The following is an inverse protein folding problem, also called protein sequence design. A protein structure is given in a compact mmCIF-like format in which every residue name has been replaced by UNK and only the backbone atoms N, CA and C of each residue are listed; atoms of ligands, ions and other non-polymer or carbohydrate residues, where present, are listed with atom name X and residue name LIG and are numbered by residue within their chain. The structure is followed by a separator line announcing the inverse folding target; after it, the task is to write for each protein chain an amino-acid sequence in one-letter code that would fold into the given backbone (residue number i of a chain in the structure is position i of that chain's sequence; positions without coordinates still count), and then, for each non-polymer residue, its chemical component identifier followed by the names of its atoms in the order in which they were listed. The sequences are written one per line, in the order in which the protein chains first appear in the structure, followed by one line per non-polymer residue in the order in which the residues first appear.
data_IF_230989951645
#
_entry.id   IF_230989951645
#
_cell.length_a   1.000
_cell.length_b   1.000
_cell.length_c   1.000
_cell.angle_alpha   90.00
_cell.angle_beta   90.00
_cell.angle_gamma   90.00
#
_symmetry.space_group_name_H-M   'P 1'
#
loop_
_entity.id
_entity.type
_entity.pdbx_description
1 polymer ?
#
# COMPACT_ATOMS: atom_id res chain seq x y z
N UNK A 1 78.31 28.30 14.28
CA UNK A 1 79.34 27.00 13.02
C UNK A 1 78.51 26.30 13.69
N UNK A 2 78.71 24.98 13.28
CA UNK A 2 77.73 24.93 12.02
C UNK A 2 76.42 24.52 12.17
N UNK A 3 75.06 24.86 10.66
CA UNK A 3 75.18 24.22 9.27
C UNK A 3 74.84 22.62 8.81
N UNK A 4 73.78 22.91 8.68
CA UNK A 4 73.07 21.52 7.52
C UNK A 4 73.30 20.19 8.48
N UNK A 5 71.94 19.09 7.94
CA UNK A 5 71.29 18.84 6.16
C UNK A 5 70.19 19.11 6.11
N UNK A 6 70.20 19.44 5.08
CA UNK A 6 68.61 19.62 4.12
C UNK A 6 68.21 18.12 3.47
N UNK A 7 67.13 17.73 3.47
CA UNK A 7 66.26 16.60 1.73
C UNK A 7 66.37 15.29 2.57
N UNK A 8 65.00 14.98 3.23
CA UNK A 8 64.29 13.73 1.93
C UNK A 8 63.18 14.07 1.48
N UNK A 9 62.98 14.46 0.60
CA UNK A 9 61.61 14.16 -0.13
C UNK A 9 61.36 12.53 -0.85
N UNK A 10 60.02 12.22 -0.23
CA UNK A 10 59.24 11.23 -0.10
C UNK A 10 57.97 10.77 -0.43
N UNK A 11 57.79 11.23 -1.80
CA UNK A 11 56.47 10.37 -2.48
C UNK A 11 55.27 10.21 -1.57
N UNK A 12 54.86 11.52 -2.32
CA UNK A 12 52.98 11.60 -2.25
C UNK A 12 52.58 9.98 -3.03
N UNK A 13 51.93 8.87 -2.42
CA UNK A 13 51.20 7.85 -3.05
C UNK A 13 49.99 8.44 -3.10
N UNK A 14 48.70 9.23 -4.05
CA UNK A 14 47.49 9.61 -3.88
C UNK A 14 46.68 8.07 -3.12
N UNK A 15 46.31 7.90 -1.90
CA UNK A 15 45.56 7.26 -1.65
C UNK A 15 44.43 6.87 -2.57
N UNK A 16 44.13 6.00 -3.52
CA UNK A 16 43.38 5.09 -4.46
C UNK A 16 41.77 4.66 -3.77
N UNK A 17 40.93 5.67 -3.60
CA UNK A 17 39.55 5.36 -2.76
C UNK A 17 38.87 4.23 -3.70
N UNK A 18 38.54 3.16 -2.60
CA UNK A 18 38.48 1.89 -3.27
C UNK A 18 36.64 2.30 -3.87
N UNK A 19 36.44 2.43 -5.03
CA UNK A 19 35.42 2.54 -5.42
C UNK A 19 34.25 1.62 -5.37
N UNK A 20 33.76 1.58 -4.65
CA UNK A 20 32.32 0.87 -4.20
C UNK A 20 31.91 0.81 -4.99
N UNK A 21 31.84 -0.25 -5.74
CA UNK A 21 30.73 -0.30 -6.87
C UNK A 21 29.10 -0.44 -6.48
N UNK A 22 28.64 0.73 -6.51
CA UNK A 22 27.31 0.70 -5.90
C UNK A 22 26.48 -0.19 -6.86
N UNK A 23 26.27 -1.26 -6.06
CA UNK A 23 25.49 -2.01 -6.70
C UNK A 23 24.22 -1.69 -6.08
N UNK A 24 23.29 -1.51 -7.25
CA UNK A 24 21.83 -0.43 -6.86
C UNK A 24 20.80 -2.22 -6.39
N UNK A 25 21.29 -2.40 -4.77
CA UNK A 25 20.52 -3.02 -4.12
C UNK A 25 18.70 -2.48 -4.43
N UNK A 26 18.40 -2.72 -5.92
CA UNK A 26 16.89 -3.04 -5.85
C UNK A 26 16.29 -4.18 -5.12
N UNK A 27 16.12 -3.45 -3.30
CA UNK A 27 15.39 -4.12 -2.51
C UNK A 27 13.93 -3.82 -3.08
N UNK A 28 13.66 -4.95 -3.91
CA UNK A 28 12.14 -5.17 -4.03
C UNK A 28 11.44 -5.98 -2.22
N UNK A 29 11.17 -5.10 -1.52
CA UNK A 29 10.79 -5.14 -0.42
C UNK A 29 9.39 -5.51 -0.76
N UNK A 30 9.28 -6.67 -0.79
CA UNK A 30 8.04 -7.54 -1.20
C UNK A 30 6.93 -6.66 0.10
N UNK A 31 6.16 -5.49 0.18
CA UNK A 31 5.80 -4.77 0.80
C UNK A 31 4.37 -5.51 1.21
N UNK A 32 4.39 -6.46 2.01
CA UNK A 32 3.31 -7.41 2.44
C UNK A 32 2.16 -6.30 3.28
N UNK A 33 0.96 -6.56 2.75
CA UNK A 33 -0.34 -5.77 3.54
C UNK A 33 -1.32 -4.92 2.88
N UNK A 34 -1.11 -3.89 3.04
CA UNK A 34 -1.82 -3.05 2.44
C UNK A 34 -1.13 -1.95 2.28
N UNK A 35 -1.84 -0.88 1.38
CA UNK A 35 -1.15 -0.07 0.81
C UNK A 35 -2.58 1.19 0.07
N UNK A 36 -2.67 2.91 0.56
CA UNK A 36 -4.21 3.49 -0.13
C UNK A 36 -3.16 4.68 -0.31
N UNK A 37 -3.25 4.62 -1.20
CA UNK A 37 -3.13 5.90 -2.12
C UNK A 37 -4.95 7.13 -1.94
N UNK A 38 -5.06 8.38 -1.53
CA UNK A 38 -6.21 9.03 -1.57
C UNK A 38 -6.35 9.88 -3.06
N UNK A 39 -7.56 9.28 -3.55
CA UNK A 39 -8.06 9.98 -4.62
C UNK A 39 -8.57 11.29 -4.49
N UNK A 40 -9.63 10.76 -3.48
CA UNK A 40 -10.53 12.33 -3.16
C UNK A 40 -10.53 12.04 -1.47
N UNK A 41 -10.30 13.43 -1.09
CA UNK A 41 -10.13 13.55 0.24
C UNK A 41 -11.59 13.44 1.02
N UNK A 42 -11.78 12.40 2.14
CA UNK A 42 -12.45 12.83 3.05
C UNK A 42 -12.93 13.46 3.45
N UNK A 43 -13.72 13.77 4.69
CA UNK A 43 -13.92 14.88 5.96
C UNK A 43 -13.00 14.92 7.01
N UNK A 44 -11.71 14.32 6.90
CA UNK A 44 -10.72 13.94 8.07
C UNK A 44 -10.97 13.61 9.43
N UNK A 45 -12.37 13.71 9.75
CA UNK A 45 -12.73 14.10 10.91
C UNK A 45 -13.68 12.75 11.37
N UNK A 46 -14.65 12.14 10.36
CA UNK A 46 -15.28 11.07 10.79
C UNK A 46 -14.85 9.97 10.31
N UNK A 47 -14.31 9.03 10.67
CA UNK A 47 -13.47 7.36 11.05
C UNK A 47 -13.97 6.31 10.90
N UNK A 48 -14.45 5.29 10.34
CA UNK A 48 -15.11 4.46 11.03
C UNK A 48 -13.93 3.09 11.79
N UNK A 49 -15.05 2.59 12.70
CA UNK A 49 -14.02 2.02 13.90
C UNK A 49 -14.96 0.24 13.38
N UNK A 50 -13.83 -0.51 14.66
CA UNK A 50 -14.02 -1.89 14.49
C UNK A 50 -15.63 -2.38 14.31
N UNK A 51 -16.44 -2.88 14.08
CA UNK A 51 -18.07 -3.16 14.15
C UNK A 51 -18.94 -1.98 13.59
N UNK A 52 -18.23 -0.79 13.51
CA UNK A 52 -18.62 -0.16 12.64
C UNK A 52 -19.62 -0.54 11.13
N UNK A 53 -20.76 -0.47 11.00
CA UNK A 53 -21.18 -0.94 9.57
C UNK A 53 -21.04 0.38 9.10
N UNK A 54 -20.07 0.18 7.36
CA UNK A 54 -19.73 1.10 6.54
C UNK A 54 -20.80 0.76 5.25
N UNK A 55 -21.06 1.69 4.67
CA UNK A 55 -21.75 1.89 3.59
C UNK A 55 -20.72 2.73 1.86
N UNK A 56 -20.22 1.56 1.26
CA UNK A 56 -19.05 1.78 -0.11
C UNK A 56 -19.75 1.61 -1.42
N UNK A 57 -18.92 2.30 -2.22
CA UNK A 57 -18.90 1.06 -3.76
C UNK A 57 -17.21 1.29 -3.72
N UNK A 58 -17.26 0.04 -4.40
CA UNK A 58 -15.96 -0.44 -5.21
C UNK A 58 -15.72 -0.77 -6.44
N UNK A 59 -14.91 -1.13 -6.93
CA UNK A 59 -14.27 -1.81 -8.46
C UNK A 59 -12.87 -3.09 -7.37
N UNK A 60 -12.67 -3.92 -7.82
CA UNK A 60 -11.78 -4.54 -7.81
C UNK A 60 -11.18 -5.35 -8.91
N UNK A 61 -9.77 -5.35 -9.30
CA UNK A 61 -8.74 -5.91 -10.21
C UNK A 61 -8.03 -6.41 -9.82
N UNK A 62 -7.58 -7.47 -10.46
CA UNK A 62 -5.95 -8.03 -10.49
C UNK A 62 -4.97 -6.88 -10.98
N UNK A 63 -4.28 -6.76 -10.12
CA UNK A 63 -2.51 -6.74 -9.84
C UNK A 63 -1.90 -6.81 -11.52
N UNK A 64 -1.12 -6.58 -12.66
CA UNK A 64 -0.60 -7.10 -13.66
C UNK A 64 0.48 -5.94 -13.79
N UNK A 65 1.72 -5.94 -13.03
CA UNK A 65 2.52 -4.56 -13.84
C UNK A 65 2.57 -3.34 -13.06
N UNK A 66 2.29 -3.52 -11.94
CA UNK A 66 2.06 -2.49 -11.13
C UNK A 66 0.46 -1.45 -11.60
N UNK A 67 -0.42 -2.63 -12.10
CA UNK A 67 -1.19 -1.61 -12.56
C UNK A 67 -2.77 -2.33 -12.69
N UNK A 68 -3.80 -2.23 -12.59
CA UNK A 68 -5.03 -2.49 -13.08
C UNK A 68 -5.10 -3.32 -14.11
N UNK A 69 -5.19 -4.53 -13.85
CA UNK A 69 -5.44 -5.70 -15.23
C UNK A 69 -6.68 -6.04 -14.81
N UNK A 70 -7.15 -7.16 -15.77
CA UNK A 70 -8.44 -7.25 -15.09
C UNK A 70 -9.37 -7.11 -14.23
N UNK A 71 -10.52 -6.67 -14.39
CA UNK A 71 -11.29 -6.41 -13.26
C UNK A 71 -12.14 -7.71 -13.05
N UNK A 72 -11.88 -8.12 -11.72
CA UNK A 72 -13.00 -9.50 -11.07
C UNK A 72 -14.25 -9.24 -10.53
N UNK A 73 -14.38 -7.87 -9.89
CA UNK A 73 -16.02 -6.97 -9.16
C UNK A 73 -15.70 -6.32 -9.14
N UNK A 74 -17.44 -5.58 -9.25
CA UNK A 74 -17.60 -4.23 -8.96
C UNK A 74 -18.51 -3.98 -8.25
N UNK A 75 -19.41 -2.75 -7.42
CA UNK A 75 -20.28 -2.88 -6.49
C UNK A 75 -21.81 -1.84 -7.50
N UNK A 76 -20.29 -0.87 -8.44
CA UNK A 76 -21.07 0.17 -9.52
C UNK A 76 -22.27 -0.26 -10.33
N UNK A 77 -23.38 0.43 -10.38
CA UNK A 77 -24.20 -0.09 -10.65
C UNK A 77 -25.44 -1.16 -10.09
N UNK A 78 -24.74 -2.19 -9.57
CA UNK A 78 -25.63 -3.17 -8.70
C UNK A 78 -26.13 -2.63 -7.12
N UNK A 79 -25.52 -1.45 -6.57
CA UNK A 79 -25.61 -0.98 -5.55
C UNK A 79 -24.61 -0.94 -4.29
N UNK A 80 -25.01 0.22 -3.55
CA UNK A 80 -23.89 0.09 -2.37
C UNK A 80 -23.91 -1.31 -2.01
N UNK A 81 -22.17 -1.30 -1.15
CA UNK A 81 -21.84 -2.48 -0.24
C UNK A 81 -22.17 -2.09 0.89
N UNK A 82 -22.81 -2.60 1.70
CA UNK A 82 -22.83 -2.84 3.25
C UNK A 82 -22.09 -3.66 4.22
N UNK A 83 -21.26 -3.57 4.91
CA UNK A 83 -20.61 -4.59 5.81
C UNK A 83 -20.24 -3.90 7.11
N UNK A 84 -19.81 -4.40 8.48
CA UNK A 84 -19.27 -4.44 9.39
C UNK A 84 -17.81 -4.82 9.23
N UNK A 85 -17.34 -3.45 9.40
CA UNK A 85 -15.48 -3.59 8.92
C UNK A 85 -15.11 -3.51 10.64
N UNK A 86 -13.41 -4.13 10.64
CA UNK A 86 -12.66 -4.59 11.25
C UNK A 86 -13.02 -5.72 12.26
N UNK A 87 -13.68 -6.58 11.74
CA UNK A 87 -14.81 -7.90 12.20
C UNK A 87 -14.22 -9.07 11.78
N UNK A 88 -13.04 -8.69 10.95
CA UNK A 88 -12.84 -9.93 10.04
C UNK A 88 -13.58 -10.92 9.06
N UNK A 89 -14.52 -9.76 8.67
CA UNK A 89 -16.06 -10.40 7.61
C UNK A 89 -15.69 -10.10 5.99
N UNK A 90 -14.34 -9.36 6.05
CA UNK A 90 -14.13 -8.90 4.44
C UNK A 90 -12.81 -9.38 4.91
N UNK A 91 -11.71 -9.24 3.65
CA UNK A 91 -10.59 -9.38 3.01
C UNK A 91 -9.74 -8.48 4.20
N UNK A 92 -8.12 -8.84 4.69
CA UNK A 92 -7.29 -8.01 6.17
C UNK A 92 -7.23 -6.86 5.44
N UNK A 93 -6.42 -6.82 3.75
CA UNK A 93 -6.31 -5.60 3.88
C UNK A 93 -8.05 -4.28 3.54
N UNK A 94 -9.12 -4.79 3.38
CA UNK A 94 -10.07 -3.77 3.83
C UNK A 94 -10.16 -3.66 5.44
N UNK A 95 -10.35 -4.49 6.18
CA UNK A 95 -10.10 -4.24 7.19
C UNK A 95 -8.77 -3.30 7.95
N UNK A 96 -7.62 -3.48 7.89
CA UNK A 96 -6.90 -2.75 8.00
C UNK A 96 -6.57 -1.48 7.31
N UNK A 97 -6.68 -1.16 5.77
CA UNK A 97 -6.78 -0.24 5.21
C UNK A 97 -8.16 0.96 5.32
N UNK A 98 -8.85 0.57 5.51
CA UNK A 98 -10.41 1.53 5.41
C UNK A 98 -10.31 1.99 7.49
N UNK A 99 -10.03 0.96 8.55
CA UNK A 99 -10.37 1.55 10.05
C UNK A 99 -8.75 1.75 10.30
N UNK A 100 -7.88 1.42 9.90
CA UNK A 100 -6.77 2.31 10.62
C UNK A 100 -6.59 4.03 11.18
N UNK A 101 -6.32 3.75 12.45
CA UNK A 101 -6.22 5.09 13.36
C UNK A 101 -5.29 6.53 12.66
N UNK A 102 -3.97 6.01 12.20
CA UNK A 102 -2.98 6.98 11.46
C UNK A 102 -3.14 6.58 9.90
N UNK A 103 -4.14 6.22 9.73
CA UNK A 103 -3.93 5.80 8.04
C UNK A 103 -4.99 5.10 7.24
N UNK A 104 -6.32 4.75 8.07
CA UNK A 104 -7.49 4.64 7.38
C UNK A 104 -8.37 5.78 6.71
N UNK A 105 -9.52 5.35 6.25
CA UNK A 105 -10.24 6.24 5.48
C UNK A 105 -10.99 7.21 6.41
N UNK A 106 -11.74 8.21 5.79
CA UNK A 106 -12.95 9.37 6.51
C UNK A 106 -14.38 9.35 5.46
N UNK A 107 -15.60 9.88 5.85
CA UNK A 107 -16.64 9.46 5.20
C UNK A 107 -15.73 10.91 4.11
N UNK A 108 -16.67 10.17 3.27
CA UNK A 108 -16.46 10.46 1.76
C UNK A 108 -14.73 10.66 0.81
N UNK A 109 -14.17 9.84 1.44
CA UNK A 109 -12.79 9.59 1.04
C UNK A 109 -13.33 8.59 -0.08
N UNK A 110 -12.34 8.91 -0.93
CA UNK A 110 -12.08 7.77 -2.16
C UNK A 110 -10.29 7.41 -2.49
N UNK A 111 -10.40 6.66 -2.25
CA UNK A 111 -9.26 5.88 -2.07
C UNK A 111 -8.69 4.50 -3.27
N UNK A 112 -7.33 4.60 -3.68
CA UNK A 112 -7.19 2.88 -4.09
C UNK A 112 -6.17 2.27 -3.48
N UNK A 113 -6.52 0.96 -3.09
CA UNK A 113 -6.22 0.02 -2.21
C UNK A 113 -5.85 -0.49 -2.90
N UNK A 114 -4.20 -0.79 -3.21
CA UNK A 114 -3.17 -2.08 -3.36
C UNK A 114 -3.13 -3.00 -1.90
N UNK A 115 -3.75 -4.21 -2.60
CA UNK A 115 -3.53 -5.68 -1.29
C UNK A 115 -2.98 -6.73 -1.98
N UNK A 116 -1.74 -6.58 -1.18
CA UNK A 116 -0.93 -8.26 -1.57
C UNK A 116 -1.62 -9.45 -1.35
N UNK A 117 -1.54 -10.68 -1.39
CA UNK A 117 -2.45 -11.82 -1.79
C UNK A 117 -2.58 -12.17 0.00
N UNK A 118 -1.46 -12.25 0.70
CA UNK A 118 -1.99 -12.43 2.29
C UNK A 118 -2.64 -11.50 3.00
N UNK A 119 -2.87 -10.34 2.58
CA UNK A 119 -4.27 -9.46 2.98
C UNK A 119 -5.43 -9.24 1.88
N UNK A 120 -5.11 -10.44 0.92
CA UNK A 120 -6.64 -10.46 0.30
C UNK A 120 -6.97 -11.96 0.69
N UNK A 121 -6.70 -12.63 -0.82
CA UNK A 121 -7.20 -14.25 -0.67
C UNK A 121 -6.01 -15.46 -0.35
N UNK A 122 -4.78 -14.89 -0.29
CA UNK A 122 -3.76 -15.67 0.41
C UNK A 122 -3.39 -16.49 -1.24
N UNK A 123 -2.21 -17.97 -0.63
CA UNK A 123 -2.19 -18.55 -1.55
C UNK A 123 -3.15 -19.47 -2.50
N UNK A 124 -4.88 -19.45 -1.49
CA UNK A 124 -5.67 -20.53 -2.22
C UNK A 124 -6.15 -19.63 -3.42
N UNK A 125 -6.45 -18.17 -3.00
CA UNK A 125 -7.13 -17.15 -4.24
C UNK A 125 -8.40 -17.44 -3.98
N UNK A 126 -9.72 -17.10 -4.74
CA UNK A 126 -10.87 -17.50 -5.23
C UNK A 126 -11.01 -17.97 -6.46
N UNK A 127 -11.70 -19.44 -6.36
CA UNK A 127 -12.04 -20.01 -7.67
C UNK A 127 -12.86 -19.28 -8.41
N UNK A 128 -12.10 -19.39 -9.60
CA UNK A 128 -13.20 -18.73 -10.90
C UNK A 128 -12.68 -16.99 -11.10
N UNK A 129 -12.47 -16.41 -9.94
CA UNK A 129 -12.27 -15.28 -10.24
C UNK A 129 -10.66 -14.32 -9.82
N UNK A 130 -9.90 -14.79 -8.94
CA UNK A 130 -8.84 -14.77 -8.72
C UNK A 130 -7.22 -15.81 -8.40
N UNK A 131 -6.59 -15.95 -8.92
CA UNK A 131 -5.54 -16.70 -8.63
C UNK A 131 -5.12 -16.49 -7.36
N UNK A 132 -4.20 -17.72 -7.04
CA UNK A 132 -3.83 -17.71 -5.51
C UNK A 132 -2.76 -16.77 -5.77
N UNK A 133 -2.00 -16.52 -4.78
CA UNK A 133 -1.02 -15.67 -4.85
C UNK A 133 -1.68 -14.42 -5.16
N UNK A 134 -2.42 -13.90 -6.42
CA UNK A 134 -3.17 -12.32 -6.52
C UNK A 134 -2.30 -11.29 -5.46
N UNK A 135 -1.92 -10.11 -6.48
CA UNK A 135 -2.39 -8.65 -5.92
C UNK A 135 -3.01 -8.20 -6.26
N UNK A 136 -3.84 -7.11 -5.60
CA UNK A 136 -5.52 -6.94 -5.70
C UNK A 136 -5.10 -5.15 -5.97
N UNK A 137 -6.15 -4.66 -6.94
CA UNK A 137 -5.77 -3.29 -6.32
C UNK A 137 -7.89 -3.03 -6.84
N UNK A 138 -8.12 -2.33 -5.32
CA UNK A 138 -9.66 -1.78 -5.76
C UNK A 138 -9.21 -0.11 -5.39
N UNK A 139 -10.63 0.42 -6.19
CA UNK A 139 -10.75 1.79 -5.62
C UNK A 139 -11.85 1.52 -5.22
N UNK A 140 -12.14 2.27 -3.73
CA UNK A 140 -12.92 2.45 -2.80
C UNK A 140 -13.42 3.57 -2.50
N UNK A 141 -15.06 3.80 -2.42
CA UNK A 141 -15.06 5.07 -1.87
C UNK A 141 -16.48 4.55 -0.63
N UNK A 142 -15.97 5.56 0.53
CA UNK A 142 -16.51 5.45 1.77
C UNK A 142 -18.13 6.49 1.68
N UNK A 143 -19.11 5.93 1.52
CA UNK A 143 -20.21 6.80 1.62
C UNK A 143 -20.93 7.09 2.45
N UNK A 144 -20.61 5.87 3.68
CA UNK A 144 -21.36 6.01 4.98
C UNK A 144 -20.56 5.48 6.21
N UNK A 145 -20.97 5.96 7.27
CA UNK A 145 -20.52 5.28 8.65
C UNK A 145 -21.81 4.84 9.29
N UNK A 146 -22.21 3.90 9.55
CA UNK A 146 -23.93 4.02 10.53
C UNK A 146 -24.83 5.01 9.36
N UNK A 147 -25.60 6.18 10.47
CA UNK A 147 -26.11 7.29 9.58
C UNK A 147 -25.52 8.40 9.16
N UNK A 148 -24.13 8.21 9.45
CA UNK A 148 -24.07 9.37 8.68
C UNK A 148 -23.49 8.90 7.07
N UNK A 149 -23.71 9.82 6.56
CA UNK A 149 -23.42 10.03 4.84
C UNK A 149 -22.84 10.97 4.39
N UNK A 150 -21.89 10.80 3.66
CA UNK A 150 -21.35 11.83 2.81
C UNK A 150 -21.68 12.90 1.53
#
# INVERSE_FOLDING_TARGET
MPRLPTSILSSIRPRQTPQFLRSSFHSTAINMGVTKQIIKQGDGVTKPKNGDNVTMEYTGWLEENGKKGKQFDSSVGRGDFDVPIGTGRVIKGWDEGIVSQDGGMSLGEKATLTITSDYGYGARGFPGAIPGGATLIFDVELKAIGNKRA
#
